data_IF_827703926300
#
_entry.id   IF_827703926300
#
_cell.length_a   1.000
_cell.length_b   1.000
_cell.length_c   1.000
_cell.angle_alpha   90.00
_cell.angle_beta   90.00
_cell.angle_gamma   90.00
#
_symmetry.space_group_name_H-M   'P 1'
#
loop_
_entity.id
_entity.type
_entity.pdbx_description
1 polymer ?
#
# COMPACT_ATOMS: atom_id res chain seq x y z
N UNK A 1 47.09 10.77 18.80
CA UNK A 1 46.83 10.50 17.34
C UNK A 1 45.77 9.54 17.06
N UNK A 2 45.63 8.53 18.16
CA UNK A 2 44.29 7.18 18.75
C UNK A 2 42.62 7.40 18.55
N UNK A 3 42.85 9.09 19.48
CA UNK A 3 41.46 10.10 19.82
C UNK A 3 40.69 9.90 17.72
N UNK A 4 41.32 10.78 16.99
CA UNK A 4 41.16 10.84 15.92
C UNK A 4 40.68 10.13 15.05
N UNK A 5 41.68 8.67 14.95
CA UNK A 5 41.48 7.46 14.54
C UNK A 5 40.06 6.94 14.99
N UNK A 6 39.43 6.48 16.53
CA UNK A 6 38.44 6.33 16.98
C UNK A 6 37.61 7.12 16.33
N UNK A 7 37.34 8.58 16.09
CA UNK A 7 36.31 9.80 15.91
C UNK A 7 36.33 9.40 14.64
N UNK A 8 37.09 9.06 13.35
CA UNK A 8 36.95 8.79 12.06
C UNK A 8 36.30 7.53 11.79
N UNK A 9 36.52 6.51 12.71
CA UNK A 9 36.21 4.74 12.42
C UNK A 9 34.36 5.41 12.80
N UNK A 10 34.18 6.06 14.36
CA UNK A 10 32.43 6.05 14.24
C UNK A 10 31.79 6.95 13.37
N UNK A 11 32.46 7.67 12.93
CA UNK A 11 31.91 9.12 11.77
C UNK A 11 31.23 8.06 10.98
N UNK A 12 32.57 6.96 10.13
CA UNK A 12 31.99 6.23 8.83
C UNK A 12 31.01 5.18 9.52
N UNK A 13 31.27 4.35 10.27
CA UNK A 13 30.11 3.58 11.06
C UNK A 13 29.02 4.43 11.11
N UNK A 14 28.84 5.55 11.36
CA UNK A 14 27.17 5.90 11.82
C UNK A 14 26.63 6.47 10.58
N UNK A 15 27.61 6.90 9.53
CA UNK A 15 27.20 7.32 7.75
C UNK A 15 26.63 6.10 7.39
N UNK A 16 27.20 5.24 7.12
CA UNK A 16 26.92 3.85 6.82
C UNK A 16 25.78 3.08 7.44
N UNK A 17 25.33 3.12 9.00
CA UNK A 17 24.14 3.04 8.93
C UNK A 17 23.42 4.32 8.56
N UNK A 18 23.40 5.37 8.63
CA UNK A 18 22.39 6.52 8.18
C UNK A 18 21.72 5.85 6.80
N UNK A 19 23.08 5.85 5.96
CA UNK A 19 23.10 5.14 4.43
C UNK A 19 22.03 3.42 4.54
N UNK A 20 22.06 3.05 5.49
CA UNK A 20 20.98 1.45 5.25
C UNK A 20 19.35 1.93 5.89
N UNK A 21 19.47 2.83 6.49
CA UNK A 21 18.41 3.50 7.19
C UNK A 21 16.96 2.99 6.18
N UNK A 22 17.12 4.27 4.87
CA UNK A 22 16.40 4.37 3.62
C UNK A 22 16.19 2.90 2.78
N UNK A 23 17.36 1.44 2.88
CA UNK A 23 17.18 0.96 2.21
C UNK A 23 16.42 -0.63 3.23
N UNK A 24 16.36 -0.77 4.16
CA UNK A 24 15.58 -0.92 5.57
C UNK A 24 14.32 -0.13 5.19
N UNK A 25 13.62 0.47 4.98
CA UNK A 25 12.67 1.05 4.87
C UNK A 25 12.05 1.00 4.01
N UNK A 26 12.75 1.04 2.83
CA UNK A 26 12.48 0.58 1.67
C UNK A 26 11.89 -1.01 1.17
N UNK A 27 11.96 -1.66 2.13
CA UNK A 27 12.38 -3.59 1.94
C UNK A 27 11.20 -3.34 2.95
N UNK A 28 11.01 -2.84 3.85
CA UNK A 28 9.52 -3.43 4.98
C UNK A 28 8.62 -2.80 4.09
N UNK A 29 8.32 -1.56 3.20
CA UNK A 29 7.58 -0.93 2.62
C UNK A 29 7.36 -1.82 1.51
N UNK A 30 8.18 -2.22 0.55
CA UNK A 30 7.57 -3.05 -0.38
C UNK A 30 6.96 -4.46 0.03
N UNK A 31 7.82 -5.04 1.63
CA UNK A 31 7.20 -6.31 2.14
C UNK A 31 5.65 -6.01 2.50
N UNK A 32 5.70 -4.85 2.78
CA UNK A 32 4.09 -4.81 3.56
C UNK A 32 3.54 -4.33 2.00
N UNK A 33 3.32 -3.51 0.92
CA UNK A 33 3.10 -3.39 -0.47
C UNK A 33 2.52 -4.94 -1.04
N UNK A 34 3.65 -5.93 -1.26
CA UNK A 34 3.07 -7.27 -1.55
C UNK A 34 2.30 -7.68 -0.42
N UNK A 35 2.11 -7.65 1.08
CA UNK A 35 1.39 -8.52 1.38
C UNK A 35 -0.01 -8.01 1.36
N UNK A 36 0.01 -6.34 1.49
CA UNK A 36 -1.74 -6.37 1.33
C UNK A 36 -1.88 -5.89 -0.38
N UNK A 37 -1.37 -6.25 -1.14
CA UNK A 37 -1.39 -7.17 -2.66
C UNK A 37 -2.35 -8.41 -2.21
N UNK A 38 -1.21 -9.18 -1.83
CA UNK A 38 -2.28 -10.79 -1.26
C UNK A 38 -3.40 -10.67 -0.42
N UNK A 39 -3.38 -9.59 0.63
CA UNK A 39 -4.45 -9.37 1.49
C UNK A 39 -5.95 -8.92 0.23
N UNK A 40 -5.63 -8.03 -0.52
CA UNK A 40 -6.40 -7.75 -1.48
C UNK A 40 -6.91 -8.97 -2.43
N UNK A 41 -6.15 -9.86 -2.98
CA UNK A 41 -6.38 -10.82 -3.47
C UNK A 41 -7.02 -12.08 -3.23
N UNK A 42 -7.04 -12.06 -1.66
CA UNK A 42 -7.96 -13.02 -0.83
C UNK A 42 -9.44 -13.17 -1.04
N UNK A 43 -10.50 -12.40 -1.16
CA UNK A 43 -11.42 -12.58 -1.66
C UNK A 43 -12.05 -13.14 -2.76
N UNK A 44 -10.85 -13.36 -3.86
CA UNK A 44 -11.20 -13.61 -5.69
C UNK A 44 -11.03 -14.81 -5.03
N UNK A 45 -9.16 -15.35 -4.62
CA UNK A 45 -8.73 -16.92 -4.17
C UNK A 45 -9.97 -17.25 -3.44
N UNK A 46 -10.61 -17.19 -2.31
CA UNK A 46 -11.74 -17.82 -1.70
C UNK A 46 -12.41 -17.97 -1.99
N UNK A 47 -13.06 -17.51 -3.75
CA UNK A 47 -14.46 -17.71 -4.55
C UNK A 47 -14.27 -18.71 -5.47
N UNK A 48 -12.93 -18.30 -5.71
CA UNK A 48 -12.48 -19.89 -7.24
C UNK A 48 -12.33 -21.10 -6.23
N UNK A 49 -11.37 -20.93 -5.15
CA UNK A 49 -11.62 -22.77 -4.03
C UNK A 49 -13.24 -22.83 -3.67
N UNK A 50 -14.13 -22.07 -3.38
CA UNK A 50 -15.35 -22.27 -3.23
C UNK A 50 -16.01 -23.42 -3.63
N UNK A 51 -16.36 -24.44 -3.15
CA UNK A 51 -17.64 -25.06 -3.72
C UNK A 51 -18.95 -24.95 -3.74
N UNK A 52 -18.89 -23.55 -2.80
CA UNK A 52 -20.61 -22.97 -2.80
C UNK A 52 -21.39 -22.21 -3.95
N UNK A 53 -20.58 -22.09 -4.88
CA UNK A 53 -20.85 -21.40 -6.29
C UNK A 53 -19.93 -21.79 -7.35
N UNK A 54 -20.65 -22.06 -8.34
CA UNK A 54 -20.48 -22.88 -9.69
C UNK A 54 -20.06 -22.59 -11.19
N UNK A 55 -19.39 -22.58 -11.78
CA UNK A 55 -18.55 -21.97 -13.05
C UNK A 55 -18.79 -20.65 -13.39
N UNK A 56 -20.19 -20.51 -14.14
CA UNK A 56 -20.55 -19.24 -14.48
C UNK A 56 -20.78 -17.46 -13.52
N UNK A 57 -21.43 -18.41 -12.21
CA UNK A 57 -21.66 -17.83 -10.72
C UNK A 57 -20.63 -17.50 -10.09
N UNK A 58 -19.28 -18.35 -10.16
CA UNK A 58 -17.58 -17.78 -10.08
C UNK A 58 -17.31 -16.61 -10.78
N UNK A 59 -17.43 -16.21 -11.41
CA UNK A 59 -16.91 -15.40 -12.99
C UNK A 59 -17.86 -14.08 -12.82
N UNK A 60 -19.10 -14.38 -12.14
CA UNK A 60 -20.29 -13.40 -11.84
C UNK A 60 -19.44 -12.73 -10.55
N UNK A 61 -19.74 -12.97 -9.31
CA UNK A 61 -18.82 -12.80 -8.41
C UNK A 61 -17.16 -12.11 -8.14
N UNK A 62 -16.20 -12.94 -8.90
CA UNK A 62 -14.86 -11.93 -9.17
C UNK A 62 -15.29 -10.72 -10.27
N UNK A 63 -15.94 -11.09 -11.34
CA UNK A 63 -16.31 -9.78 -11.96
C UNK A 63 -16.97 -8.61 -10.84
N UNK A 64 -17.74 -8.79 -10.46
CA UNK A 64 -18.60 -7.86 -9.10
C UNK A 64 -17.48 -6.95 -8.28
N UNK A 65 -16.49 -7.95 -8.01
CA UNK A 65 -15.31 -7.59 -6.90
C UNK A 65 -14.35 -6.86 -7.61
N UNK A 66 -14.20 -6.58 -8.75
CA UNK A 66 -13.13 -6.12 -9.50
C UNK A 66 -13.81 -5.02 -9.62
N UNK A 67 -14.86 -4.95 -9.71
CA UNK A 67 -15.84 -3.53 -10.85
C UNK A 67 -16.15 -2.74 -9.23
N UNK A 68 -16.83 -3.40 -8.13
CA UNK A 68 -17.26 -2.46 -6.96
C UNK A 68 -15.69 -2.24 -6.53
N UNK A 69 -14.74 -2.71 -6.39
CA UNK A 69 -13.48 -2.33 -5.85
C UNK A 69 -13.01 -1.40 -6.78
N UNK A 70 -12.79 -1.37 -8.22
CA UNK A 70 -11.77 -0.55 -8.91
C UNK A 70 -12.70 0.52 -9.75
N UNK A 71 -13.58 0.42 -9.80
CA UNK A 71 -14.38 1.53 -9.90
C UNK A 71 -14.80 2.70 -9.07
N UNK A 72 -14.85 2.50 -7.86
CA UNK A 72 -14.98 3.20 -6.72
C UNK A 72 -14.07 4.81 -6.71
N UNK A 73 -12.72 3.82 -7.15
CA UNK A 73 -11.65 5.23 -7.24
C UNK A 73 -11.84 5.89 -8.60
N UNK A 74 -12.31 5.46 -9.73
CA UNK A 74 -12.76 6.38 -10.95
C UNK A 74 -13.49 7.04 -10.92
N UNK A 75 -14.46 6.84 -9.73
CA UNK A 75 -15.81 7.28 -9.42
C UNK A 75 -15.57 8.50 -8.64
N UNK A 76 -14.74 8.25 -7.71
CA UNK A 76 -13.71 9.47 -6.47
C UNK A 76 -13.24 10.21 -8.14
N UNK A 77 -12.37 10.07 -8.29
CA UNK A 77 -12.13 11.31 -9.14
C UNK A 77 -12.91 12.03 -10.28
N UNK A 78 -14.07 11.05 -10.94
CA UNK A 78 -14.73 11.85 -11.92
C UNK A 78 -15.84 12.94 -10.73
N UNK A 79 -16.49 12.29 -9.61
CA UNK A 79 -17.81 12.92 -8.51
C UNK A 79 -16.68 13.58 -7.74
N UNK A 80 -15.72 13.95 -7.26
CA UNK A 80 -15.55 14.62 -6.03
C UNK A 80 -14.51 15.78 -6.68
N UNK A 81 -14.73 16.90 -6.03
CA UNK A 81 -15.83 17.49 -5.36
C UNK A 81 -17.18 17.86 -5.83
N UNK A 82 -17.84 17.03 -5.46
CA UNK A 82 -19.45 17.44 -5.68
C UNK A 82 -19.86 18.75 -5.33
N UNK A 83 -19.37 19.07 -4.06
CA UNK A 83 -20.17 20.56 -3.95
C UNK A 83 -18.76 21.33 -3.10
N UNK A 84 -18.39 22.36 -3.86
CA UNK A 84 -17.58 23.41 -3.08
C UNK A 84 -17.39 23.32 -1.62
N UNK A 85 -16.37 23.30 -0.85
CA UNK A 85 -16.37 23.22 0.71
C UNK A 85 -16.60 24.78 0.96
N UNK A 86 -17.76 25.32 1.85
CA UNK A 86 -18.32 25.80 2.27
C UNK A 86 -17.36 26.43 3.84
N UNK A 87 -16.39 27.46 3.43
CA UNK A 87 -15.46 27.60 4.67
C UNK A 87 -15.76 28.94 5.17
N UNK A 88 -16.38 28.53 6.13
CA UNK A 88 -17.00 29.21 7.20
C UNK A 88 -16.39 30.20 8.65
N UNK A 89 -15.18 30.46 7.80
CA UNK A 89 -14.03 31.39 8.46
C UNK A 89 -14.49 33.25 8.71
N UNK A 90 -15.92 32.95 8.70
CA UNK A 90 -16.40 34.47 8.65
C UNK A 90 -17.67 34.52 8.63
N UNK A 91 -18.42 33.76 10.21
CA UNK A 91 -19.57 33.89 10.91
C UNK A 91 -19.23 34.30 12.53
#
# INVERSE_FOLDING_TARGET
>A
MDLIKNLCTIIVFLMLAVLALPLIGAGLGLMFVIAAFFVWLLPILIILNSDKTSGGEKLAWILAIIFLSWFAWIFYFLLAPIKPRRDYWYE
#
